data_IF_614454658766
#
_entry.id   IF_614454658766
#
_cell.length_a   1.000
_cell.length_b   1.000
_cell.length_c   1.000
_cell.angle_alpha   90.00
_cell.angle_beta   90.00
_cell.angle_gamma   90.00
#
_symmetry.space_group_name_H-M   'P 1'
#
loop_
_entity.id
_entity.type
_entity.pdbx_description
1 polymer ?
#
# COMPACT_ATOMS: atom_id res chain seq x y z
N UNK A 1 0.47 21.89 18.75
CA UNK A 1 1.26 20.51 19.53
C UNK A 1 0.21 19.71 18.90
N UNK A 2 0.15 18.85 18.46
CA UNK A 2 -1.21 17.70 17.59
C UNK A 2 -1.44 16.94 19.18
N UNK A 3 -2.15 16.66 20.04
CA UNK A 3 -2.35 15.62 20.93
C UNK A 3 -1.92 13.99 20.38
N UNK A 4 -1.43 13.22 20.48
CA UNK A 4 -0.96 12.13 20.38
C UNK A 4 -2.30 11.18 19.62
N UNK A 5 -3.02 11.06 20.76
CA UNK A 5 -4.09 9.84 20.96
C UNK A 5 -4.92 10.47 19.67
N UNK A 6 -5.21 11.92 19.29
CA UNK A 6 -5.59 12.54 18.19
C UNK A 6 -5.47 11.93 17.06
N UNK A 7 -4.34 12.62 16.95
CA UNK A 7 -3.58 11.94 15.60
C UNK A 7 -3.57 10.50 15.31
N UNK A 8 -3.30 9.43 16.34
CA UNK A 8 -3.76 8.06 15.93
C UNK A 8 -4.97 8.10 15.64
N UNK A 9 -5.99 8.48 16.55
CA UNK A 9 -7.27 8.51 15.93
C UNK A 9 -7.77 8.65 14.55
N UNK A 10 -6.92 9.50 14.08
CA UNK A 10 -7.41 9.57 12.83
C UNK A 10 -6.62 9.03 11.84
N UNK A 11 -5.88 8.55 12.15
CA UNK A 11 -5.07 7.48 11.38
C UNK A 11 -5.69 5.82 11.14
N UNK A 12 -6.30 5.21 12.24
CA UNK A 12 -6.96 4.28 12.37
C UNK A 12 -7.95 3.90 11.28
N UNK A 13 -9.05 4.82 10.68
CA UNK A 13 -9.66 4.56 9.52
C UNK A 13 -9.44 4.17 8.49
N UNK A 14 -7.74 5.02 8.30
CA UNK A 14 -7.32 5.44 6.83
C UNK A 14 -5.98 4.60 6.60
N UNK A 15 -5.93 3.89 7.40
CA UNK A 15 -4.17 2.98 7.83
C UNK A 15 -4.41 1.87 7.99
N UNK A 16 -4.03 0.88 7.45
CA UNK A 16 -3.87 -0.72 7.66
C UNK A 16 -3.24 -1.36 8.81
N UNK A 17 -2.09 -0.42 9.29
CA UNK A 17 -1.26 -1.06 10.04
C UNK A 17 -1.16 0.58 10.70
N UNK A 18 -1.01 0.69 12.32
CA UNK A 18 -0.47 2.19 13.12
C UNK A 18 -0.05 1.41 14.33
N UNK A 19 1.22 1.95 14.39
CA UNK A 19 2.21 1.42 15.38
C UNK A 19 2.63 2.84 16.21
N UNK A 20 2.76 2.70 17.34
CA UNK A 20 3.28 3.97 18.55
C UNK A 20 4.36 3.44 18.74
N UNK A 21 5.97 3.95 18.15
CA UNK A 21 6.82 3.89 18.85
C UNK A 21 7.48 4.66 20.18
N UNK A 22 7.84 4.13 21.25
CA UNK A 22 8.47 4.86 22.67
C UNK A 22 9.50 5.29 22.72
N UNK A 23 10.04 6.08 22.75
CA UNK A 23 11.37 6.01 22.80
C UNK A 23 11.98 5.68 24.38
N UNK A 24 11.28 5.81 25.32
CA UNK A 24 11.93 6.02 26.74
C UNK A 24 12.05 4.18 26.49
N UNK A 25 11.35 3.14 26.28
CA UNK A 25 10.45 1.73 26.31
C UNK A 25 11.75 1.44 25.22
N UNK A 26 12.12 2.23 23.82
CA UNK A 26 12.43 1.47 22.70
C UNK A 26 11.41 0.25 22.71
N UNK A 27 10.56 0.35 22.44
CA UNK A 27 9.61 -0.06 22.09
C UNK A 27 8.46 -0.16 21.29
N UNK A 28 7.94 -0.42 19.99
CA UNK A 28 6.31 -0.62 19.67
C UNK A 28 4.94 -0.89 19.94
N UNK A 29 4.41 -0.27 20.29
CA UNK A 29 3.06 -0.21 20.48
C UNK A 29 1.66 -0.62 19.48
N UNK A 30 1.51 -1.80 19.14
CA UNK A 30 0.59 -1.98 17.66
C UNK A 30 -0.79 -1.69 18.54
N UNK A 31 -1.40 -0.81 17.79
CA UNK A 31 -2.49 -0.01 17.79
C UNK A 31 -3.90 -0.40 16.83
N UNK A 32 -3.44 -0.53 15.31
CA UNK A 32 -3.80 -1.42 14.38
C UNK A 32 -3.33 -2.55 13.52
N UNK A 33 -2.68 -3.45 13.14
CA UNK A 33 -2.86 -4.54 11.85
C UNK A 33 -3.16 -5.26 11.30
N UNK A 34 -3.42 -5.34 10.11
CA UNK A 34 -3.97 -6.15 9.22
C UNK A 34 -3.03 -7.40 8.97
N UNK A 35 -1.98 -7.39 9.36
CA UNK A 35 -0.25 -8.28 8.52
C UNK A 35 -0.88 -9.50 9.65
N UNK A 36 -1.03 -9.19 10.84
CA UNK A 36 -1.19 -10.22 12.12
C UNK A 36 -2.10 -10.13 12.86
N UNK A 37 -3.13 -10.89 13.45
CA UNK A 37 -3.94 -11.08 14.30
C UNK A 37 -3.80 -10.61 15.86
N UNK A 38 -4.12 -10.36 16.89
CA UNK A 38 -3.83 -10.22 18.09
C UNK A 38 -2.65 -9.74 18.69
N UNK A 39 -2.27 -8.98 18.14
CA UNK A 39 -0.85 -7.82 18.27
C UNK A 39 -1.51 -6.57 19.09
N UNK A 40 -2.55 -6.33 19.09
CA UNK A 40 -3.14 -4.77 19.10
C UNK A 40 -2.72 -4.83 20.42
N UNK A 41 -2.62 -3.36 21.28
CA UNK A 41 -2.44 -3.29 22.36
C UNK A 41 -1.31 -3.55 23.04
N UNK A 42 -0.29 -3.80 22.84
CA UNK A 42 0.69 -5.06 23.11
C UNK A 42 1.84 -4.41 22.73
N UNK A 43 3.15 -3.96 23.72
CA UNK A 43 4.37 -3.76 23.41
C UNK A 43 5.12 -4.44 22.95
N UNK A 44 6.01 -4.24 21.64
CA UNK A 44 6.81 -5.09 21.25
C UNK A 44 8.06 -4.33 21.20
N UNK A 45 9.58 -5.41 20.74
CA UNK A 45 10.63 -4.67 20.04
C UNK A 45 10.20 -4.88 18.73
N UNK A 46 11.55 -4.09 18.22
CA UNK A 46 11.30 -4.09 16.40
C UNK A 46 11.45 -5.45 15.89
N UNK A 47 12.46 -6.21 16.47
CA UNK A 47 12.55 -7.93 16.12
C UNK A 47 11.69 -8.71 16.71
N UNK A 48 11.11 -8.43 17.80
CA UNK A 48 9.77 -9.43 17.80
C UNK A 48 8.64 -9.35 16.75
N UNK A 49 8.70 -7.84 16.90
CA UNK A 49 7.56 -7.89 15.73
C UNK A 49 7.86 -8.65 14.22
N UNK A 50 9.14 -7.88 13.67
CA UNK A 50 9.73 -8.86 12.98
C UNK A 50 9.60 -10.28 12.63
N UNK A 51 9.71 -10.95 14.01
CA UNK A 51 9.81 -12.64 13.95
C UNK A 51 8.45 -12.81 13.86
N UNK A 52 7.29 -12.20 14.84
CA UNK A 52 5.91 -11.96 14.13
C UNK A 52 5.81 -12.28 13.01
N UNK A 53 5.86 -11.55 12.04
CA UNK A 53 5.39 -11.11 10.76
C UNK A 53 6.39 -12.45 9.86
N UNK A 54 7.45 -12.51 10.21
CA UNK A 54 7.79 -13.77 9.38
C UNK A 54 7.40 -15.48 9.63
N UNK A 55 7.12 -14.97 10.64
CA UNK A 55 6.45 -16.69 11.17
C UNK A 55 4.82 -16.83 10.81
N UNK A 56 4.12 -15.17 10.70
CA UNK A 56 2.98 -15.22 9.61
C UNK A 56 2.65 -15.37 8.53
N UNK A 57 3.88 -16.44 7.99
CA UNK A 57 4.26 -16.01 6.60
C UNK A 57 4.54 -15.00 5.92
N UNK A 58 5.04 -14.04 6.53
CA UNK A 58 5.69 -12.82 5.62
C UNK A 58 6.96 -12.62 5.80
N UNK A 59 7.00 -13.02 3.73
CA UNK A 59 8.38 -13.01 3.73
C UNK A 59 8.82 -11.70 3.72
N UNK A 60 9.74 -10.85 3.66
CA UNK A 60 10.05 -9.56 3.73
C UNK A 60 10.89 -9.76 2.10
N UNK A 61 10.27 -9.38 1.35
CA UNK A 61 11.01 -9.50 -0.05
C UNK A 61 12.19 -8.27 -0.27
N UNK A 62 12.02 -7.49 0.61
CA UNK A 62 13.15 -6.42 0.78
C UNK A 62 13.43 -6.02 2.70
N UNK A 63 14.39 -7.53 2.81
CA UNK A 63 14.84 -7.13 4.32
C UNK A 63 16.12 -6.04 4.71
N UNK A 64 16.40 -5.40 3.41
CA UNK A 64 17.38 -4.23 3.34
C UNK A 64 16.74 -3.43 3.73
N UNK A 65 15.30 -2.74 3.27
CA UNK A 65 14.47 -1.69 3.63
C UNK A 65 14.22 -1.96 4.97
N UNK A 66 13.36 -3.13 5.31
CA UNK A 66 13.10 -3.20 6.73
C UNK A 66 13.98 -2.58 7.88
N UNK A 67 15.73 -3.26 7.51
CA UNK A 67 16.85 -3.51 8.17
C UNK A 67 16.78 -1.92 8.23
N UNK A 68 16.91 -1.13 7.51
CA UNK A 68 16.98 0.74 7.31
C UNK A 68 16.47 1.42 7.87
N UNK A 69 14.94 0.95 7.32
CA UNK A 69 13.97 1.97 8.27
C UNK A 69 13.41 1.70 9.48
N UNK A 70 13.16 0.40 9.62
CA UNK A 70 12.22 -0.25 10.89
C UNK A 70 13.30 -0.70 12.14
N UNK A 71 14.87 0.07 12.11
CA UNK A 71 15.76 -0.80 12.89
C UNK A 71 15.61 0.53 14.37
N UNK A 72 16.01 -0.62 15.36
CA UNK A 72 15.97 0.26 16.33
C UNK A 72 16.56 1.83 16.70
N UNK A 73 17.70 1.54 15.97
CA UNK A 73 18.86 2.28 15.80
C UNK A 73 18.29 3.35 14.91
N UNK A 74 17.58 3.27 13.58
CA UNK A 74 17.00 3.89 13.01
C UNK A 74 15.67 5.08 13.05
N UNK A 75 14.88 4.51 13.90
CA UNK A 75 13.61 4.87 14.97
C UNK A 75 14.25 5.80 16.12
N UNK A 76 15.49 5.39 16.57
CA UNK A 76 15.83 6.55 17.87
C UNK A 76 16.42 7.61 17.06
N UNK A 77 16.97 7.58 16.20
CA UNK A 77 17.64 8.58 15.24
C UNK A 77 16.65 9.77 14.84
N UNK A 78 15.15 9.64 14.89
CA UNK A 78 14.31 10.21 14.26
C UNK A 78 14.45 11.37 15.50
N UNK A 79 14.26 11.40 16.63
CA UNK A 79 14.93 12.05 17.60
C UNK A 79 15.67 12.92 17.88
N UNK A 80 16.68 12.99 17.29
CA UNK A 80 17.96 13.56 16.90
C UNK A 80 17.68 14.90 15.67
N UNK A 81 16.64 14.37 14.91
CA UNK A 81 16.94 15.50 13.93
C UNK A 81 15.50 16.01 13.70
N UNK A 82 15.65 17.48 13.65
CA UNK A 82 14.80 18.17 13.50
C UNK A 82 13.93 18.10 12.46
N UNK A 83 12.20 18.08 12.25
CA UNK A 83 11.53 17.65 11.45
C UNK A 83 11.95 16.39 10.47
N UNK A 84 12.41 15.19 10.52
CA UNK A 84 12.57 14.10 10.03
C UNK A 84 10.79 13.31 9.83
N UNK A 85 10.63 13.39 8.80
CA UNK A 85 9.44 12.66 8.85
C UNK A 85 10.18 11.88 6.98
N UNK A 86 10.01 10.50 7.13
CA UNK A 86 10.22 9.41 5.91
C UNK A 86 8.97 8.63 5.83
N UNK A 87 8.99 8.37 4.72
CA UNK A 87 7.76 7.51 3.77
C UNK A 87 8.66 6.68 2.89
N UNK A 88 8.37 5.32 3.41
CA UNK A 88 9.08 4.33 1.83
C UNK A 88 8.13 3.00 1.66
N UNK A 89 8.40 2.39 0.96
CA UNK A 89 7.56 1.04 0.34
C UNK A 89 7.82 -0.07 0.82
N UNK A 90 6.89 -1.23 1.17
CA UNK A 90 7.41 -2.15 1.63
C UNK A 90 6.29 -3.63 1.43
N UNK A 91 7.51 -4.78 1.03
CA UNK A 91 6.62 -5.62 0.13
C UNK A 91 6.61 -6.80 1.37
N UNK A 92 5.55 -7.18 1.86
CA UNK A 92 5.19 -8.40 2.22
C UNK A 92 4.70 -9.22 1.28
N UNK A 93 5.12 -10.46 1.58
CA UNK A 93 4.62 -12.32 0.97
C UNK A 93 3.58 -12.31 1.91
N UNK A 94 2.57 -12.39 1.86
CA UNK A 94 2.07 -13.18 2.71
C UNK A 94 1.20 -14.73 2.37
N UNK A 95 1.18 -16.21 2.87
CA UNK A 95 1.49 -17.06 2.24
C UNK A 95 -0.13 -17.28 1.76
N UNK A 96 0.34 -17.62 0.30
CA UNK A 96 -0.73 -17.92 -0.58
C UNK A 96 -1.76 -17.14 -1.12
N UNK A 97 -1.48 -15.39 -0.83
CA UNK A 97 -2.57 -14.74 -0.90
C UNK A 97 -1.30 -13.90 -2.57
N UNK A 98 -0.27 -14.09 -2.53
CA UNK A 98 0.64 -12.86 -3.05
C UNK A 98 1.52 -12.24 -2.38
N UNK A 99 1.94 -10.84 -3.47
CA UNK A 99 3.12 -9.92 -2.70
C UNK A 99 1.92 -8.83 -2.42
N UNK A 100 1.74 -8.50 -1.29
CA UNK A 100 1.25 -6.94 -0.73
C UNK A 100 2.10 -5.86 -0.69
N UNK A 101 1.93 -4.76 -0.78
CA UNK A 101 2.53 -3.49 -1.06
C UNK A 101 2.29 -2.57 -0.29
N UNK A 102 2.23 -2.16 1.08
CA UNK A 102 2.45 -0.87 1.56
C UNK A 102 3.09 0.08 1.67
N UNK A 103 2.24 1.26 1.97
CA UNK A 103 3.14 2.67 1.86
C UNK A 103 3.36 2.94 3.63
N UNK A 104 4.68 3.02 3.95
CA UNK A 104 4.96 3.08 5.48
C UNK A 104 4.97 4.50 5.90
N UNK A 105 4.71 4.99 6.32
CA UNK A 105 5.43 6.26 6.78
C UNK A 105 5.84 6.40 8.47
N UNK A 106 7.08 7.14 9.11
CA UNK A 106 7.03 7.65 10.31
C UNK A 106 6.85 8.92 10.60
N UNK A 107 6.08 9.39 11.29
CA UNK A 107 6.03 10.58 11.79
C UNK A 107 6.57 11.22 13.43
N UNK A 108 7.00 11.78 13.46
CA UNK A 108 7.15 12.15 14.99
C UNK A 108 6.48 13.07 15.53
N UNK A 109 6.15 12.87 16.67
CA UNK A 109 4.80 13.60 17.25
C UNK A 109 5.23 14.37 18.23
N UNK A 110 6.28 13.75 19.17
CA UNK A 110 7.13 14.91 20.03
C UNK A 110 8.08 14.22 20.53
N UNK A 111 8.81 14.64 21.39
CA UNK A 111 10.52 14.21 21.52
C UNK A 111 10.19 12.78 22.21
N UNK A 112 9.61 11.97 22.60
CA UNK A 112 8.87 10.50 22.95
C UNK A 112 8.26 9.60 21.84
N UNK A 113 8.07 10.11 21.02
CA UNK A 113 7.02 9.25 20.21
C UNK A 113 7.23 9.45 19.07
N UNK A 114 7.26 8.20 18.11
CA UNK A 114 6.61 8.45 16.23
C UNK A 114 5.65 7.54 16.29
N UNK A 115 4.76 8.07 15.38
CA UNK A 115 3.87 7.20 15.16
C UNK A 115 4.16 6.88 13.33
N UNK A 116 4.17 5.43 13.30
CA UNK A 116 4.43 4.16 12.11
C UNK A 116 2.94 3.99 11.39
N UNK A 117 2.80 4.34 10.25
CA UNK A 117 1.91 4.42 10.13
C UNK A 117 1.52 3.17 8.71
N UNK A 118 1.13 2.43 8.44
CA UNK A 118 1.23 1.76 7.01
C UNK A 118 0.11 1.92 5.75
N UNK A 119 -0.05 1.64 4.70
CA UNK A 119 -1.58 1.25 4.04
C UNK A 119 -1.05 0.82 3.02
N UNK A 120 -2.17 -0.53 3.01
CA UNK A 120 -1.95 -1.49 1.51
C UNK A 120 -2.41 -0.61 0.22
N UNK A 121 -1.55 -0.60 -0.40
CA UNK A 121 -1.78 -0.17 -2.02
C UNK A 121 -1.78 -1.23 -2.59
N UNK A 122 -2.47 -2.29 -2.79
CA UNK A 122 -2.79 -3.31 -3.54
C UNK A 122 -4.45 -3.01 -4.03
N UNK A 123 -5.23 -2.13 -3.30
CA UNK A 123 -6.34 -1.90 -3.97
C UNK A 123 -6.20 -0.79 -4.86
N UNK A 124 -5.01 -0.10 -5.09
CA UNK A 124 -4.74 1.03 -5.90
C UNK A 124 -4.31 0.49 -7.17
N UNK A 125 -3.87 -0.83 -7.53
CA UNK A 125 -3.26 -1.54 -8.27
C UNK A 125 -4.27 -2.30 -9.47
N UNK A 126 -4.99 -2.01 -8.62
CA UNK A 126 -6.61 -2.85 -9.47
C UNK A 126 -7.50 -2.26 -9.85
N UNK A 127 -8.12 -1.37 -10.87
CA UNK A 127 -9.20 -0.26 -11.38
C UNK A 127 -10.15 -1.64 -10.59
N UNK A 128 -11.54 -0.71 -9.82
CA UNK A 128 -12.45 -1.26 -9.12
C UNK A 128 -13.38 -1.53 -10.04
N UNK A 129 -13.68 -0.77 -11.10
CA UNK A 129 -14.61 -1.10 -11.95
C UNK A 129 -14.22 -2.10 -12.64
N UNK A 130 -13.39 -2.04 -13.94
CA UNK A 130 -13.02 -3.28 -14.82
C UNK A 130 -12.04 -4.37 -14.29
N UNK A 131 -11.33 -4.20 -13.19
CA UNK A 131 -10.63 -5.62 -12.52
C UNK A 131 -9.38 -5.25 -13.59
N UNK A 132 -9.22 -4.20 -14.38
CA UNK A 132 -7.59 -4.06 -14.77
C UNK A 132 -6.87 -3.40 -13.68
N UNK A 133 -5.61 -3.85 -14.34
CA UNK A 133 -4.25 -3.29 -13.47
C UNK A 133 -4.87 -1.44 -13.68
N UNK A 134 -4.32 -0.54 -12.55
CA UNK A 134 -5.02 0.53 -12.52
C UNK A 134 -3.67 1.38 -13.27
N UNK A 135 -3.92 2.72 -13.81
CA UNK A 135 -2.73 3.71 -13.87
C UNK A 135 -1.83 3.57 -13.31
N UNK A 136 -1.76 3.47 -12.03
CA UNK A 136 -0.91 3.73 -10.65
C UNK A 136 0.05 2.75 -10.74
N UNK A 137 -0.50 1.46 -11.19
CA UNK A 137 0.07 0.52 -11.44
C UNK A 137 1.22 0.27 -12.61
N UNK A 138 0.73 0.85 -13.68
CA UNK A 138 1.52 1.57 -14.91
C UNK A 138 2.16 2.18 -14.20
N UNK A 139 2.19 2.96 -13.96
CA UNK A 139 3.23 4.64 -13.67
C UNK A 139 4.41 4.05 -12.38
N UNK A 140 4.16 2.79 -11.95
CA UNK A 140 4.70 2.28 -10.54
C UNK A 140 5.59 2.19 -11.33
N UNK A 141 5.26 0.28 -11.42
CA UNK A 141 5.83 -0.68 -12.08
C UNK A 141 6.34 -1.51 -13.31
N UNK A 142 5.29 -0.12 -14.11
CA UNK A 142 5.67 -0.73 -15.60
C UNK A 142 6.38 0.16 -16.18
N UNK A 143 6.56 1.91 -16.44
CA UNK A 143 6.89 3.17 -17.34
C UNK A 143 8.21 2.74 -17.18
N UNK A 144 8.73 2.50 -16.02
CA UNK A 144 10.24 2.29 -16.03
C UNK A 144 10.86 1.02 -16.76
N UNK A 145 10.25 -0.22 -16.86
CA UNK A 145 10.87 -1.35 -17.12
C UNK A 145 10.39 -1.17 -18.43
N UNK A 146 11.60 -2.48 -18.79
CA UNK A 146 12.39 -2.53 -20.87
C UNK A 146 11.43 -3.88 -21.11
N UNK A 147 10.14 -3.47 -22.11
CA UNK A 147 9.19 -4.64 -22.12
C UNK A 147 9.88 -5.18 -23.60
N UNK A 148 9.69 -6.35 -24.12
CA UNK A 148 9.87 -7.17 -24.94
C UNK A 148 8.07 -7.65 -25.40
N UNK A 149 7.75 -6.65 -26.81
CA UNK A 149 6.72 -7.46 -27.21
C UNK A 149 5.59 -6.09 -27.82
N UNK A 150 4.36 -6.15 -28.22
CA UNK A 150 3.52 -5.04 -28.67
C UNK A 150 2.57 -4.36 -27.45
N UNK A 151 2.71 -2.99 -28.15
CA UNK A 151 1.34 -1.87 -27.09
C UNK A 151 0.39 -2.00 -28.01
N UNK A 152 -0.83 -1.97 -27.21
CA UNK A 152 -1.90 -1.41 -27.80
C UNK A 152 -2.48 -0.26 -26.78
N UNK A 153 -3.09 0.64 -27.61
CA UNK A 153 -3.94 1.94 -26.94
C UNK A 153 -5.63 1.78 -27.62
N UNK A 154 -6.17 1.42 -26.70
CA UNK A 154 -7.46 1.28 -27.08
C UNK A 154 -8.16 2.79 -26.11
N UNK A 155 -9.32 2.98 -26.96
CA UNK A 155 -9.72 3.93 -26.49
C UNK A 155 -11.56 3.67 -26.70
N UNK A 156 -12.45 4.61 -26.07
CA UNK A 156 -13.97 4.17 -26.13
C UNK A 156 -14.33 5.19 -26.74
N UNK A 157 -14.80 5.49 -27.83
CA UNK A 157 -15.41 6.90 -28.55
C UNK A 157 -16.56 6.76 -28.24
N UNK A 158 -16.43 8.20 -28.40
CA UNK A 158 -18.20 8.95 -27.17
C UNK A 158 -18.53 8.47 -26.41
N UNK A 159 -17.56 7.81 -25.09
CA UNK A 159 -18.20 7.36 -24.07
C UNK A 159 -18.81 8.39 -23.34
N UNK A 160 -18.37 9.60 -23.14
CA UNK A 160 -19.10 10.66 -22.42
C UNK A 160 -20.62 10.58 -23.25
N UNK A 161 -20.86 11.25 -24.60
CA UNK A 161 -21.86 11.08 -25.18
C UNK A 161 -22.63 9.79 -25.02
N UNK A 162 -22.61 8.76 -24.93
CA UNK A 162 -23.11 7.33 -24.36
C UNK A 162 -23.51 7.55 -22.79
N UNK A 163 -22.65 8.05 -21.96
CA UNK A 163 -23.44 8.24 -20.47
C UNK A 163 -24.00 9.14 -20.36
N UNK A 164 -23.96 10.30 -21.39
CA UNK A 164 -24.98 11.35 -21.10
C UNK A 164 -26.64 10.82 -21.64
N UNK A 165 -26.68 9.41 -22.82
CA UNK A 165 -27.90 9.90 -23.29
C UNK A 165 -28.08 8.22 -22.48
N UNK A 166 -27.76 7.45 -21.69
CA UNK A 166 -28.28 6.38 -21.13
C UNK A 166 -27.02 5.61 -19.89
N UNK A 167 -26.92 7.01 -19.12
CA UNK A 167 -26.87 7.14 -17.84
C UNK A 167 -25.20 6.46 -17.54
N UNK A 168 -24.52 7.03 -16.32
CA UNK A 168 -23.32 6.46 -16.41
C UNK A 168 -23.00 4.82 -16.03
N UNK A 169 -24.32 3.84 -15.34
CA UNK A 169 -24.65 2.82 -15.11
C UNK A 169 -24.03 2.60 -16.33
N UNK A 170 -24.55 2.22 -17.48
CA UNK A 170 -24.54 1.70 -19.23
C UNK A 170 -23.33 1.87 -19.96
N UNK A 171 -22.64 3.34 -19.44
CA UNK A 171 -20.93 3.67 -19.44
C UNK A 171 -20.28 2.73 -18.86
N UNK A 172 -20.51 2.67 -17.62
CA UNK A 172 -19.85 1.17 -16.83
C UNK A 172 -19.96 -0.04 -17.28
N UNK A 173 -20.62 -0.28 -17.68
CA UNK A 173 -21.32 -1.92 -18.40
C UNK A 173 -20.28 -1.96 -19.65
N UNK A 174 -20.25 -1.02 -20.02
CA UNK A 174 -19.63 -1.06 -21.31
C UNK A 174 -18.00 -1.07 -21.38
N UNK A 175 -17.66 -0.03 -20.34
CA UNK A 175 -16.62 -0.06 -19.81
C UNK A 175 -15.35 -1.63 -19.16
N UNK A 176 -16.63 -2.27 -18.37
CA UNK A 176 -16.94 -3.81 -17.63
C UNK A 176 -16.13 -4.86 -19.28
N UNK A 177 -17.17 -4.98 -20.27
CA UNK A 177 -17.74 -5.49 -21.14
C UNK A 177 -16.32 -5.33 -22.22
N UNK A 178 -15.98 -4.29 -22.27
CA UNK A 178 -14.85 -4.03 -22.84
C UNK A 178 -13.32 -4.60 -22.41
N UNK A 179 -12.70 -4.63 -21.30
CA UNK A 179 -12.06 -5.11 -20.70
C UNK A 179 -12.28 -6.76 -20.42
N UNK A 180 -13.49 -7.55 -19.89
CA UNK A 180 -13.38 -8.66 -20.10
C UNK A 180 -13.02 -9.27 -21.74
N UNK A 181 -13.36 -8.57 -22.82
CA UNK A 181 -13.80 -8.75 -24.23
C UNK A 181 -11.47 -8.82 -24.10
N UNK A 182 -10.98 -7.56 -24.09
CA UNK A 182 -9.71 -8.02 -23.79
C UNK A 182 -8.89 -8.84 -23.20
N UNK A 183 -9.60 -9.45 -22.29
CA UNK A 183 -8.98 -10.41 -21.39
C UNK A 183 -9.06 -11.74 -22.27
N UNK A 184 -10.22 -11.84 -22.93
CA UNK A 184 -10.32 -13.35 -23.67
C UNK A 184 -9.67 -13.16 -24.21
N UNK A 185 -9.25 -11.79 -25.05
CA UNK A 185 -7.75 -12.19 -26.70
C UNK A 185 -6.46 -12.19 -25.73
N UNK A 186 -6.30 -11.51 -24.68
CA UNK A 186 -4.71 -11.25 -24.57
C UNK A 186 -4.49 -12.27 -23.64
N UNK A 187 -5.57 -13.01 -22.67
CA UNK A 187 -5.28 -13.92 -22.02
C UNK A 187 -3.93 -14.03 -21.05
N UNK A 188 -3.47 -15.09 -20.50
CA UNK A 188 -2.01 -15.00 -19.69
C UNK A 188 -0.63 -14.50 -20.75
N UNK A 189 -0.85 -14.26 -22.13
CA UNK A 189 0.61 -13.26 -22.74
C UNK A 189 0.50 -12.19 -22.89
N UNK A 190 -0.41 -11.33 -21.98
CA UNK A 190 -0.15 -9.63 -21.96
C UNK A 190 -0.84 -9.46 -20.30
N UNK A 191 -0.99 -7.98 -20.57
CA UNK A 191 -1.62 -7.37 -19.11
C UNK A 191 -2.24 -6.31 -19.79
N UNK A 192 -3.77 -5.99 -18.91
CA UNK A 192 -4.30 -4.91 -19.26
C UNK A 192 -4.42 -4.10 -17.88
N UNK A 193 -4.31 -2.45 -18.65
CA UNK A 193 -4.32 -1.45 -17.84
C UNK A 193 -5.43 -0.38 -18.14
N UNK A 194 -5.89 -0.12 -17.04
CA UNK A 194 -6.51 0.85 -17.56
C UNK A 194 -6.33 2.44 -16.93
N UNK A 195 -6.10 3.05 -17.93
CA UNK A 195 -5.26 4.38 -17.78
C UNK A 195 -5.99 6.01 -17.56
N UNK A 196 -7.29 5.74 -17.62
CA UNK A 196 -7.52 6.75 -17.74
C UNK A 196 -9.27 6.01 -18.53
N UNK A 197 -10.20 7.59 -18.34
CA UNK A 197 -11.87 7.13 -18.74
C UNK A 197 -12.37 7.09 -17.74
#
# INVERSE_FOLDING_TARGET
MIEKEAFIAALLPICDTVCEYDRTRGKLRVRKTSLASGLEDKWYTVEELRDIFRDNGGVLAEKSVWMRYLSSDNLRSFFYEKERNESFRLRFRQGGVGCRQYDIRIDRINDKVLVISGRDTQEQEIDALTGALSRNHYQREMSNEIYRGGVALIDMDDLKLYNDMNGHQVGDNALRALADTIYEVVGRSGSLVRYGG
#
